data_IF_209490097399
#
_entry.id   IF_209490097399
#
_cell.length_a   1.000
_cell.length_b   1.000
_cell.length_c   1.000
_cell.angle_alpha   90.00
_cell.angle_beta   90.00
_cell.angle_gamma   90.00
#
_symmetry.space_group_name_H-M   'P 1'
#
loop_
_entity.id
_entity.type
_entity.pdbx_description
1 polymer ?
#
# COMPACT_ATOMS: atom_id res chain seq x y z
N UNK A 1 32.92 -61.54 -15.28
CA UNK A 1 31.77 -61.41 -13.86
C UNK A 1 31.52 -59.88 -12.93
N UNK A 2 30.05 -59.38 -13.49
CA UNK A 2 29.85 -58.73 -13.12
C UNK A 2 30.41 -58.33 -11.51
N UNK A 3 30.68 -57.64 -10.72
CA UNK A 3 29.25 -56.73 -9.56
C UNK A 3 30.36 -55.69 -8.64
N UNK A 4 29.37 -54.65 -9.44
CA UNK A 4 29.16 -53.26 -8.36
C UNK A 4 29.68 -52.53 -6.87
N UNK A 5 29.73 -51.18 -7.39
CA UNK A 5 29.12 -50.16 -6.20
C UNK A 5 30.65 -50.32 -5.03
N UNK A 6 30.53 -48.99 -5.20
CA UNK A 6 30.07 -47.31 -4.27
C UNK A 6 30.68 -46.13 -4.42
N UNK A 7 30.00 -45.41 -4.36
CA UNK A 7 30.10 -44.05 -4.45
C UNK A 7 29.62 -43.10 -3.30
N UNK A 8 30.77 -42.56 -2.51
CA UNK A 8 30.15 -41.63 -1.50
C UNK A 8 31.45 -41.30 -0.88
N UNK A 9 31.49 -39.94 -1.54
CA UNK A 9 32.41 -38.60 -1.06
C UNK A 9 32.20 -37.54 -1.53
N UNK A 10 31.13 -37.47 -2.06
CA UNK A 10 30.07 -35.96 -2.60
C UNK A 10 29.31 -35.61 -1.93
N UNK A 11 29.38 -35.17 -0.68
CA UNK A 11 28.40 -34.61 0.63
C UNK A 11 28.46 -33.80 1.30
N UNK A 12 28.33 -32.54 1.59
CA UNK A 12 28.37 -31.57 2.90
C UNK A 12 29.38 -30.21 2.14
N UNK A 13 29.00 -29.59 1.61
CA UNK A 13 29.19 -28.54 1.67
C UNK A 13 28.93 -27.31 0.84
N UNK A 14 27.37 -27.43 0.73
CA UNK A 14 26.48 -26.53 -0.03
C UNK A 14 25.34 -25.98 0.77
N UNK A 15 25.55 -26.18 2.05
CA UNK A 15 24.77 -25.51 2.86
C UNK A 15 25.41 -23.94 3.49
N UNK A 16 24.81 -22.49 2.52
CA UNK A 16 24.88 -21.94 3.99
C UNK A 16 24.09 -20.90 2.72
N UNK A 17 22.67 -20.74 2.54
CA UNK A 17 22.35 -19.61 2.58
C UNK A 17 21.97 -18.28 1.12
N UNK A 18 21.32 -19.19 -0.10
CA UNK A 18 20.20 -18.45 -0.52
C UNK A 18 19.40 -17.65 0.27
N UNK A 19 18.95 -16.58 1.10
CA UNK A 19 18.48 -16.04 1.63
C UNK A 19 17.53 -15.24 0.04
N UNK A 20 16.79 -15.98 0.22
CA UNK A 20 15.38 -15.80 -1.15
C UNK A 20 14.79 -14.67 -0.13
N UNK A 21 15.48 -13.82 -0.41
CA UNK A 21 14.46 -12.47 0.08
C UNK A 21 13.33 -12.25 -0.55
N UNK A 22 12.30 -13.02 -0.39
CA UNK A 22 11.10 -13.38 -0.68
C UNK A 22 10.94 -11.71 0.02
N UNK A 23 10.56 -10.94 -1.02
CA UNK A 23 10.19 -9.95 -0.97
C UNK A 23 8.66 -9.08 -0.43
N UNK A 24 8.39 -10.05 0.62
CA UNK A 24 6.57 -9.99 0.96
C UNK A 24 6.38 -9.03 0.74
N UNK A 25 4.76 -9.24 -0.11
CA UNK A 25 4.27 -8.04 -0.55
C UNK A 25 3.87 -6.86 1.07
N UNK A 26 3.00 -8.01 1.56
CA UNK A 26 2.78 -6.66 2.85
C UNK A 26 4.49 -5.98 3.95
N UNK A 27 5.63 -6.30 3.69
CA UNK A 27 6.84 -5.40 4.26
C UNK A 27 6.90 -6.20 5.32
N UNK A 28 5.99 -7.67 5.93
CA UNK A 28 7.06 -8.28 6.92
C UNK A 28 6.66 -7.59 8.13
N UNK A 29 6.31 -6.60 8.71
CA UNK A 29 6.31 -5.61 9.53
C UNK A 29 4.87 -4.70 9.60
N UNK A 30 4.32 -4.09 10.65
CA UNK A 30 3.43 -2.74 10.65
C UNK A 30 4.19 -1.83 9.66
N UNK A 31 5.38 -1.54 9.75
CA UNK A 31 6.37 -0.15 9.82
C UNK A 31 6.12 -0.08 8.37
N UNK A 32 7.27 -1.59 7.63
CA UNK A 32 6.73 -2.25 6.15
C UNK A 32 5.81 -2.02 5.70
N UNK A 33 4.77 -2.36 6.20
CA UNK A 33 3.09 -2.30 5.12
C UNK A 33 3.40 -0.64 5.05
N UNK A 34 3.06 0.46 6.17
CA UNK A 34 2.83 1.83 6.06
C UNK A 34 3.85 2.15 5.16
N UNK A 35 5.36 1.93 4.90
CA UNK A 35 5.99 2.52 4.28
C UNK A 35 6.08 2.33 2.76
N UNK A 36 5.47 0.78 2.23
CA UNK A 36 4.91 0.10 1.01
C UNK A 36 3.75 1.00 0.33
N UNK A 37 2.84 1.22 1.17
CA UNK A 37 1.38 2.35 0.83
C UNK A 37 2.12 3.60 0.74
N UNK A 38 2.84 4.29 1.51
CA UNK A 38 3.39 5.48 0.97
C UNK A 38 4.33 5.36 -0.24
N UNK A 39 5.36 4.52 -0.37
CA UNK A 39 6.10 4.90 -1.64
C UNK A 39 4.99 4.50 -2.95
N UNK A 40 3.78 3.46 -2.50
CA UNK A 40 3.35 3.62 -4.05
C UNK A 40 2.25 4.50 -4.38
N UNK A 41 1.96 5.09 -3.39
CA UNK A 41 1.30 6.54 -3.40
C UNK A 41 2.38 7.62 -4.45
N UNK A 42 3.26 7.88 -3.66
CA UNK A 42 4.68 8.76 -3.87
C UNK A 42 5.06 8.71 -5.59
N UNK A 43 4.80 7.13 -5.91
CA UNK A 43 5.21 6.47 -7.19
C UNK A 43 4.15 6.81 -7.78
N UNK A 44 2.89 6.86 -7.76
CA UNK A 44 1.47 7.34 -8.31
C UNK A 44 1.77 8.83 -8.29
N UNK A 45 2.17 9.35 -7.67
CA UNK A 45 1.79 11.32 -7.38
C UNK A 45 2.57 11.60 -8.74
N UNK A 46 4.10 10.90 -9.09
CA UNK A 46 5.45 11.24 -9.91
C UNK A 46 5.01 10.66 -11.44
N UNK A 47 3.24 10.21 -11.45
CA UNK A 47 3.64 9.80 -12.70
C UNK A 47 2.89 10.82 -13.45
N UNK A 48 3.16 10.41 -15.29
CA UNK A 48 2.38 11.66 -15.76
C UNK A 48 1.51 10.71 -16.51
N UNK A 49 1.06 9.84 -16.45
CA UNK A 49 -0.11 8.80 -16.85
C UNK A 49 -1.39 9.28 -16.78
N UNK A 50 -2.22 9.40 -18.23
CA UNK A 50 -3.97 9.08 -18.08
C UNK A 50 -4.39 8.71 -17.50
N UNK A 51 -5.41 9.14 -16.92
CA UNK A 51 -6.45 7.95 -16.15
C UNK A 51 -6.89 6.40 -16.94
N UNK A 52 -7.03 6.39 -18.06
CA UNK A 52 -6.73 5.14 -19.50
C UNK A 52 -5.65 4.44 -19.51
N UNK A 53 -4.69 4.28 -18.60
CA UNK A 53 -3.25 3.93 -18.68
C UNK A 53 -3.28 2.55 -17.72
N UNK A 54 -3.07 1.82 -18.79
CA UNK A 54 -2.90 0.29 -18.15
C UNK A 54 -1.96 -0.16 -17.76
N UNK A 55 -0.65 1.31 -17.27
CA UNK A 55 0.24 0.61 -16.39
C UNK A 55 -0.10 0.89 -15.36
N UNK A 56 -1.50 1.60 -14.74
CA UNK A 56 -2.27 1.59 -13.62
C UNK A 56 -2.98 0.19 -13.24
N UNK A 57 -2.96 -0.66 -13.83
CA UNK A 57 -3.36 -2.35 -13.31
C UNK A 57 -2.35 -2.42 -12.22
N UNK A 58 -1.00 -2.23 -13.12
CA UNK A 58 -0.23 -2.89 -11.73
C UNK A 58 -0.15 -2.14 -10.61
N UNK A 59 -0.29 -0.78 -10.57
CA UNK A 59 -0.24 -0.55 -9.13
C UNK A 59 -1.41 -0.16 -8.37
N UNK A 60 -2.74 -0.73 -9.43
CA UNK A 60 -4.15 -1.09 -8.45
C UNK A 60 -4.35 -2.15 -7.64
N UNK A 61 -3.61 -3.17 -8.49
CA UNK A 61 -2.78 -4.47 -7.90
C UNK A 61 -2.21 -4.43 -6.36
N UNK A 62 -0.89 -3.44 -6.97
CA UNK A 62 -0.37 -3.78 -5.37
C UNK A 62 -0.98 -2.73 -4.77
N UNK A 63 -2.08 -1.79 -4.57
CA UNK A 63 -2.52 -1.13 -3.45
C UNK A 63 -3.59 -2.09 -2.84
N UNK A 64 -4.80 -2.35 -3.45
CA UNK A 64 -5.36 -3.65 -3.26
C UNK A 64 -4.59 -4.63 -2.87
N UNK A 65 -3.50 -5.46 -2.65
CA UNK A 65 -2.80 -6.46 -2.08
C UNK A 65 -2.40 -5.96 -0.38
N UNK A 66 -1.78 -4.08 -0.84
CA UNK A 66 -1.46 -3.88 0.58
C UNK A 66 -2.70 -3.53 1.57
N UNK A 67 -3.79 -2.88 0.88
CA UNK A 67 -5.18 -2.55 1.98
C UNK A 67 -5.97 -3.77 1.83
N UNK A 68 -6.05 -4.78 1.77
CA UNK A 68 -7.03 -5.85 1.42
C UNK A 68 -6.90 -7.01 2.00
N UNK A 69 -5.57 -7.41 1.33
CA UNK A 69 -4.68 -8.68 2.15
C UNK A 69 -3.77 -8.59 2.98
N UNK A 70 -3.01 -7.11 3.29
CA UNK A 70 -1.72 -7.35 3.73
C UNK A 70 -2.21 -5.84 5.75
N UNK A 71 -3.34 -5.57 5.38
CA UNK A 71 -3.67 -4.60 6.39
C UNK A 71 -4.31 -4.92 7.41
N UNK A 72 -5.57 -5.38 7.27
CA UNK A 72 -5.90 -6.40 8.17
C UNK A 72 -5.35 -7.16 9.07
N UNK A 73 -4.03 -7.61 8.88
CA UNK A 73 -3.12 -8.64 9.59
C UNK A 73 -2.55 -7.64 11.10
N UNK A 74 -2.24 -6.18 10.53
CA UNK A 74 -1.58 -5.42 10.90
C UNK A 74 -2.46 -3.99 11.84
N UNK A 75 -3.66 -3.82 11.68
CA UNK A 75 -5.27 -2.97 12.04
C UNK A 75 -5.19 -2.65 13.28
N UNK A 76 -5.25 -3.63 14.07
CA UNK A 76 -5.50 -3.78 15.77
C UNK A 76 -4.66 -3.47 16.48
N UNK A 77 -3.51 -3.85 15.63
CA UNK A 77 -1.97 -3.47 16.59
C UNK A 77 -1.47 -2.13 16.21
N UNK A 78 -1.86 -1.29 15.05
CA UNK A 78 -1.75 0.35 14.74
C UNK A 78 -2.11 1.17 15.40
N UNK A 79 -1.41 2.09 15.63
CA UNK A 79 -1.98 3.24 16.49
C UNK A 79 -2.50 4.26 15.77
N UNK A 80 -3.69 5.21 15.78
CA UNK A 80 -4.25 6.13 15.20
C UNK A 80 -3.47 6.58 14.54
N UNK A 81 -2.31 7.31 14.46
CA UNK A 81 -1.56 7.71 13.84
C UNK A 81 -1.13 6.91 12.41
N UNK A 82 -1.14 6.01 12.78
CA UNK A 82 -0.22 4.66 11.71
C UNK A 82 -1.71 4.45 10.98
N UNK A 83 -2.86 4.25 11.40
CA UNK A 83 -4.35 3.85 10.62
C UNK A 83 -4.19 5.75 9.39
N UNK A 84 -4.22 6.85 10.27
CA UNK A 84 -3.97 8.12 9.57
C UNK A 84 -3.31 7.65 8.51
N UNK A 85 -1.75 7.43 8.75
CA UNK A 85 -0.75 7.52 7.59
C UNK A 85 -0.66 6.77 6.33
N UNK A 86 -1.53 5.72 6.78
CA UNK A 86 -2.10 4.72 5.54
C UNK A 86 -3.16 5.36 4.75
N UNK A 87 -4.42 5.94 5.50
CA UNK A 87 -5.55 6.49 4.78
C UNK A 87 -5.21 7.41 3.78
N UNK A 88 -4.38 8.98 4.91
CA UNK A 88 -3.60 9.95 3.68
C UNK A 88 -3.12 9.09 2.46
N UNK A 89 -1.98 7.95 2.78
CA UNK A 89 -0.84 7.42 1.54
C UNK A 89 -2.19 7.13 0.36
N UNK A 90 -3.52 5.91 0.74
CA UNK A 90 -4.15 5.41 -0.25
C UNK A 90 -5.12 6.81 -0.94
N UNK A 91 -5.30 7.56 0.24
CA UNK A 91 -6.12 8.72 -0.43
C UNK A 91 -5.21 9.89 -1.55
N UNK A 92 -4.02 10.16 -1.14
CA UNK A 92 -3.11 10.35 -2.43
C UNK A 92 -2.84 10.38 -3.95
N UNK A 93 -2.80 8.31 -3.07
CA UNK A 93 -2.89 7.56 -4.40
C UNK A 93 -3.89 7.33 -5.52
N UNK A 94 -5.61 6.96 -4.69
CA UNK A 94 -6.46 7.39 -5.49
C UNK A 94 -6.99 8.64 -6.26
N UNK A 95 -6.69 9.53 -5.43
CA UNK A 95 -6.64 11.21 -6.01
C UNK A 95 -5.84 11.09 -7.40
N UNK A 96 -4.49 10.44 -7.19
CA UNK A 96 -3.77 10.74 -8.60
C UNK A 96 -4.66 9.44 -9.62
N UNK A 97 -4.94 8.60 -9.32
CA UNK A 97 -5.73 7.60 -10.45
C UNK A 97 -6.86 7.65 -10.83
N UNK A 98 -7.62 8.44 -9.84
CA UNK A 98 -9.05 8.87 -10.53
C UNK A 98 -9.41 10.08 -10.29
N UNK A 99 -8.33 11.13 -10.05
CA UNK A 99 -9.29 12.87 -10.31
C UNK A 99 -9.75 13.36 -8.87
N UNK A 100 -9.94 14.80 -8.24
CA UNK A 100 -11.35 15.40 -7.97
C UNK A 100 -11.96 14.16 -7.61
N UNK A 101 -12.91 13.53 -8.31
CA UNK A 101 -14.48 12.73 -8.44
C UNK A 101 -13.91 11.91 -7.51
N UNK A 102 -13.19 11.38 -6.78
CA UNK A 102 -12.61 10.14 -6.33
C UNK A 102 -13.33 10.53 -4.73
N UNK A 103 -13.29 12.01 -4.15
CA UNK A 103 -13.60 12.17 -2.71
C UNK A 103 -14.81 12.51 -2.89
N UNK A 104 -15.51 12.65 -3.94
CA UNK A 104 -17.05 12.88 -3.88
C UNK A 104 -17.82 11.29 -3.65
N UNK A 105 -17.54 10.48 -4.66
CA UNK A 105 -17.95 8.61 -3.79
C UNK A 105 -17.61 8.19 -2.81
N UNK A 106 -15.89 8.85 -2.02
CA UNK A 106 -15.82 7.81 -1.41
C UNK A 106 -16.45 8.24 0.13
N UNK A 107 -16.05 9.64 0.23
CA UNK A 107 -16.16 10.28 1.79
C UNK A 107 -17.41 11.12 1.50
N UNK A 108 -18.29 11.36 0.17
CA UNK A 108 -19.30 11.92 0.29
C UNK A 108 -20.84 10.81 0.72
N UNK A 109 -20.30 9.39 0.66
CA UNK A 109 -21.47 8.60 0.98
C UNK A 109 -20.81 7.97 2.34
N UNK A 110 -21.39 8.03 3.61
CA UNK A 110 -20.95 7.44 4.49
C UNK A 110 -20.84 5.87 4.94
N UNK A 111 -20.50 5.32 3.46
CA UNK A 111 -20.17 3.56 3.97
C UNK A 111 -18.75 3.48 2.68
N UNK A 112 -17.71 4.34 2.41
CA UNK A 112 -16.91 4.24 1.16
C UNK A 112 -15.59 4.80 2.33
N UNK A 113 -14.38 3.77 2.05
CA UNK A 113 -12.82 2.98 2.71
C UNK A 113 -12.35 3.60 3.83
N UNK A 114 -13.08 4.12 4.99
CA UNK A 114 -12.80 3.90 6.17
C UNK A 114 -13.44 3.08 6.98
N UNK A 115 -15.04 2.26 6.41
CA UNK A 115 -15.73 1.03 7.11
C UNK A 115 -14.55 -0.05 7.64
N UNK A 116 -13.39 0.00 7.16
CA UNK A 116 -12.00 -1.21 7.63
C UNK A 116 -11.29 -0.45 8.66
N UNK A 117 -11.71 0.51 8.85
CA UNK A 117 -11.28 1.12 10.55
C UNK A 117 -11.88 1.42 12.06
N UNK A 118 -12.00 -0.33 12.34
CA UNK A 118 -13.17 -0.41 12.96
C UNK A 118 -13.07 0.62 14.40
N UNK A 119 -11.78 1.20 14.79
CA UNK A 119 -11.35 1.45 15.66
C UNK A 119 -12.08 3.17 16.09
N UNK A 120 -12.54 3.83 15.11
CA UNK A 120 -13.09 5.01 14.91
C UNK A 120 -14.75 5.10 15.14
N UNK A 121 -14.83 6.10 16.51
CA UNK A 121 -16.27 6.62 16.14
C UNK A 121 -17.05 7.57 15.39
N UNK A 122 -18.07 7.15 14.84
CA UNK A 122 -19.35 8.17 13.62
C UNK A 122 -17.96 9.81 13.54
N UNK A 123 -17.96 10.45 15.00
CA UNK A 123 -17.66 11.84 15.17
C UNK A 123 -15.88 11.57 14.51
N UNK A 124 -15.07 10.89 15.61
CA UNK A 124 -13.86 10.49 15.26
C UNK A 124 -13.65 10.30 13.09
N UNK A 125 -14.68 9.63 12.85
CA UNK A 125 -14.51 9.19 11.30
C UNK A 125 -14.95 10.69 10.42
N UNK A 126 -15.55 11.41 11.28
CA UNK A 126 -15.89 12.85 10.53
C UNK A 126 -14.49 13.67 10.42
N UNK A 127 -14.26 14.05 11.53
CA UNK A 127 -12.86 14.61 11.92
C UNK A 127 -11.54 14.42 10.82
N UNK A 128 -11.16 12.58 10.82
CA UNK A 128 -10.33 12.42 10.64
C UNK A 128 -10.65 12.60 8.73
N UNK A 129 -11.68 12.65 8.18
CA UNK A 129 -11.76 12.98 6.55
C UNK A 129 -12.06 14.20 6.50
N UNK A 130 -12.14 14.79 7.57
CA UNK A 130 -11.89 16.89 6.85
C UNK A 130 -10.76 16.88 7.03
N UNK A 131 -9.49 15.91 7.77
CA UNK A 131 -8.43 16.23 7.86
C UNK A 131 -7.39 15.60 7.10
N UNK A 132 -7.94 13.96 6.07
CA UNK A 132 -7.36 13.61 4.98
C UNK A 132 -7.79 14.55 3.59
N UNK A 133 -9.00 15.20 3.77
CA UNK A 133 -9.47 15.89 2.55
C UNK A 133 -8.33 16.78 2.20
N UNK A 134 -8.25 17.65 3.27
CA UNK A 134 -6.74 18.99 3.18
C UNK A 134 -5.93 18.41 3.16
N UNK A 135 -5.17 17.56 3.88
CA UNK A 135 -4.00 17.00 3.72
C UNK A 135 -4.02 16.68 2.09
N UNK A 136 -4.82 16.26 1.26
CA UNK A 136 -4.68 15.61 -0.27
C UNK A 136 -4.93 17.20 -1.10
N UNK A 137 -5.63 17.64 -0.71
CA UNK A 137 -6.25 18.46 -1.86
C UNK A 137 -4.82 19.83 -1.20
N UNK A 138 -4.26 19.78 -0.64
CA UNK A 138 -2.48 20.85 0.00
C UNK A 138 -1.81 19.68 -0.57
N UNK A 139 -1.37 18.76 -1.12
CA UNK A 139 -0.65 18.30 -1.93
C UNK A 139 -0.90 18.19 -3.15
N UNK A 140 -2.24 17.73 -3.83
CA UNK A 140 -2.36 18.25 -4.83
C UNK A 140 -2.45 19.68 -5.80
N UNK A 141 -2.41 20.61 -4.82
CA UNK A 141 -2.05 21.95 -4.83
C UNK A 141 -0.63 22.06 -5.25
N UNK A 142 0.39 21.82 -4.76
CA UNK A 142 1.57 21.60 -4.67
C UNK A 142 2.31 20.87 -6.08
N UNK A 143 1.60 19.54 -6.68
CA UNK A 143 1.96 19.05 -7.56
C UNK A 143 1.54 19.55 -8.32
N UNK A 144 0.56 20.80 -8.70
CA UNK A 144 -0.08 21.37 -9.82
C UNK A 144 1.33 22.51 -9.92
N UNK A 145 1.39 23.30 -8.80
CA UNK A 145 2.40 24.49 -9.19
C UNK A 145 3.98 23.97 -9.58
N UNK A 146 4.36 22.75 -9.53
CA UNK A 146 5.16 21.86 -9.52
C UNK A 146 5.85 21.62 -11.58
N UNK A 147 4.31 21.45 -11.90
CA UNK A 147 4.56 20.76 -13.09
C UNK A 147 3.56 22.55 -14.33
N UNK A 148 3.57 23.83 -13.69
CA UNK A 148 3.17 24.78 -14.11
C UNK A 148 4.38 25.54 -14.60
#
# INVERSE_FOLDING_TARGET
MNTYLRPLSVLFLFGFLTWNCSMTPCGGSKAGLIKKVQALAEKAGETDWGYSDERWTRYDRQMETLLDDCLPDYEDDMTMKEQKDVLVAASKYYYKRYGKGFFKDIFGKKKGFLPQFKSLTEEGVNELTEEIEKDVEDWARQIEEMFK
#
